data_IF_058142813671
#
_entry.id   IF_058142813671
#
_cell.length_a   1.000
_cell.length_b   1.000
_cell.length_c   1.000
_cell.angle_alpha   90.00
_cell.angle_beta   90.00
_cell.angle_gamma   90.00
#
_symmetry.space_group_name_H-M   'P 1'
#
loop_
_entity.id
_entity.type
_entity.pdbx_description
1 polymer ?
#
# COMPACT_ATOMS: atom_id res chain seq x y z
N UNK A 1 -2.99 -5.10 -6.57
CA UNK A 1 -2.36 -5.09 -7.44
C UNK A 1 -2.55 -4.15 -8.52
N UNK A 2 -1.42 -3.39 -9.11
CA UNK A 2 -2.23 -2.33 -10.21
C UNK A 2 -1.32 -3.08 -11.66
N UNK A 3 -1.92 -2.78 -13.13
CA UNK A 3 -1.06 -3.22 -14.27
C UNK A 3 -0.84 -2.06 -14.41
N UNK A 4 0.43 -1.21 -14.77
CA UNK A 4 0.41 -0.10 -15.81
C UNK A 4 0.95 -0.20 -16.93
N UNK A 5 -0.21 0.52 -17.87
CA UNK A 5 0.11 0.19 -19.52
C UNK A 5 0.90 2.04 -19.51
N UNK A 6 1.60 2.50 -20.45
CA UNK A 6 2.26 3.17 -20.80
C UNK A 6 2.49 2.90 -22.45
N UNK A 7 2.55 4.25 -23.30
CA UNK A 7 2.43 4.25 -24.92
C UNK A 7 3.92 4.41 -25.11
N UNK A 8 4.85 4.00 -25.74
CA UNK A 8 5.94 4.19 -26.16
C UNK A 8 5.71 4.66 -27.55
N UNK A 9 6.71 5.71 -28.27
CA UNK A 9 6.59 5.99 -29.30
C UNK A 9 8.09 5.51 -30.18
N UNK A 10 8.09 5.03 -30.97
CA UNK A 10 9.58 4.27 -31.49
C UNK A 10 10.25 5.47 -32.31
N UNK A 11 9.30 6.42 -32.75
CA UNK A 11 9.88 7.41 -33.19
C UNK A 11 9.32 7.72 -34.76
N UNK A 12 8.87 6.31 -35.15
CA UNK A 12 8.11 5.98 -36.66
C UNK A 12 6.77 6.43 -36.84
N UNK A 13 5.95 7.40 -35.57
CA UNK A 13 4.64 7.43 -35.50
C UNK A 13 3.66 6.21 -34.74
N UNK A 14 4.60 5.24 -34.91
CA UNK A 14 4.01 4.39 -34.09
C UNK A 14 3.92 4.22 -32.58
N UNK A 15 2.85 3.49 -31.87
CA UNK A 15 2.81 3.60 -30.37
C UNK A 15 2.79 2.26 -29.96
N UNK A 16 3.75 1.62 -29.22
CA UNK A 16 3.55 0.48 -28.62
C UNK A 16 3.11 0.76 -26.87
N UNK A 17 2.35 -0.64 -27.04
CA UNK A 17 1.72 -0.08 -25.72
C UNK A 17 2.30 -1.12 -24.61
N UNK A 18 3.34 -0.65 -24.23
CA UNK A 18 3.72 -1.53 -23.04
C UNK A 18 3.03 -1.90 -21.17
N UNK A 19 2.49 -3.01 -21.08
CA UNK A 19 2.30 -3.11 -19.72
C UNK A 19 3.33 -3.76 -18.71
N UNK A 20 3.29 -3.42 -17.94
CA UNK A 20 4.32 -3.68 -16.20
C UNK A 20 3.53 -3.97 -15.05
N UNK A 21 2.92 -5.48 -14.63
CA UNK A 21 2.51 -5.28 -13.30
C UNK A 21 3.28 -4.58 -12.20
N UNK A 22 2.53 -4.26 -11.19
CA UNK A 22 3.36 -3.52 -9.85
C UNK A 22 3.15 -4.49 -8.77
N UNK A 23 4.11 -4.40 -8.49
CA UNK A 23 4.50 -5.72 -7.22
C UNK A 23 3.79 -5.10 -5.73
N UNK A 24 4.09 -3.87 -5.50
CA UNK A 24 3.31 -3.35 -4.50
C UNK A 24 3.21 -1.80 -4.87
N UNK A 25 2.04 -1.19 -4.03
CA UNK A 25 1.41 0.17 -3.64
C UNK A 25 2.20 0.35 -2.14
N UNK A 26 2.67 1.30 -2.40
CA UNK A 26 3.47 1.94 -0.39
C UNK A 26 4.31 0.71 0.50
N UNK A 27 4.89 -0.41 -0.61
CA UNK A 27 5.61 -1.09 0.51
C UNK A 27 7.10 -0.53 0.26
N UNK A 28 8.06 -1.04 1.07
CA UNK A 28 9.42 -1.09 1.15
C UNK A 28 10.00 -1.82 -0.66
N UNK A 29 10.92 -0.87 -1.33
CA UNK A 29 11.47 -1.47 -2.31
C UNK A 29 12.54 -3.04 -1.79
N UNK A 30 11.82 -4.16 -2.81
CA UNK A 30 12.85 -5.28 -3.07
C UNK A 30 13.81 -4.86 -4.05
N UNK A 31 14.83 -5.72 -4.31
CA UNK A 31 15.73 -6.21 -5.54
C UNK A 31 15.27 -6.16 -6.52
N UNK A 32 13.73 -6.87 -6.69
CA UNK A 32 12.81 -7.11 -7.71
C UNK A 32 11.71 -7.07 -7.95
N UNK A 33 10.88 -6.35 -8.75
CA UNK A 33 9.20 -5.65 -9.48
C UNK A 33 9.84 -4.13 -9.39
N UNK A 34 8.14 -4.19 -10.10
CA UNK A 34 7.85 -2.36 -9.73
C UNK A 34 7.61 -1.88 -8.61
N UNK A 35 7.34 -0.78 -8.42
CA UNK A 35 6.96 -0.34 -7.02
C UNK A 35 6.12 1.03 -7.25
N UNK A 36 5.37 1.35 -6.67
CA UNK A 36 4.22 2.56 -6.57
C UNK A 36 4.13 3.03 -5.51
N UNK A 37 4.80 4.29 -4.99
CA UNK A 37 4.96 5.44 -4.10
C UNK A 37 3.84 6.56 -3.80
N UNK A 38 2.94 6.95 -3.21
CA UNK A 38 1.70 8.25 -3.31
C UNK A 38 2.80 8.71 -1.88
N UNK A 39 2.35 10.01 -2.18
CA UNK A 39 2.75 10.94 -1.01
C UNK A 39 2.05 10.34 0.44
N UNK A 40 0.91 9.51 0.54
CA UNK A 40 1.16 9.23 1.80
C UNK A 40 1.64 8.13 2.63
N UNK A 41 2.43 7.76 1.30
CA UNK A 41 3.52 6.47 2.21
C UNK A 41 4.75 6.54 3.44
N UNK A 42 4.97 7.67 3.37
CA UNK A 42 5.27 8.41 4.60
C UNK A 42 5.20 9.55 5.03
N UNK A 43 5.62 10.24 6.63
CA UNK A 43 5.73 11.75 6.30
C UNK A 43 6.31 12.56 6.56
N UNK A 44 7.73 11.92 5.52
CA UNK A 44 8.72 12.51 4.81
C UNK A 44 7.51 13.08 3.23
N UNK A 45 6.82 12.36 3.14
CA UNK A 45 6.16 12.30 1.64
C UNK A 45 7.35 12.15 0.63
N UNK A 46 8.44 10.61 1.00
CA UNK A 46 9.63 10.84 -0.16
C UNK A 46 9.20 8.96 -0.61
N UNK A 47 9.97 8.58 -1.29
CA UNK A 47 9.92 7.17 -1.52
C UNK A 47 10.62 6.27 -0.55
N UNK A 48 11.35 6.70 0.72
CA UNK A 48 11.72 6.21 1.76
C UNK A 48 12.84 4.89 1.88
N UNK A 49 13.34 5.14 0.37
CA UNK A 49 14.16 3.95 0.03
C UNK A 49 15.67 4.34 0.42
N UNK A 50 16.33 2.94 0.67
CA UNK A 50 17.94 3.28 1.32
C UNK A 50 18.93 2.98 0.31
N UNK A 51 18.53 2.44 -0.71
CA UNK A 51 19.06 1.98 -2.27
C UNK A 51 19.02 2.68 -3.55
N UNK A 52 19.59 3.38 -4.59
CA UNK A 52 19.67 3.63 -5.64
C UNK A 52 18.24 2.95 -6.18
N UNK A 53 17.18 3.77 -6.79
CA UNK A 53 16.25 3.45 -8.08
C UNK A 53 16.28 4.12 -9.09
N UNK A 54 16.34 3.62 -10.28
CA UNK A 54 15.34 4.17 -11.14
C UNK A 54 14.24 4.56 -10.69
N UNK A 55 13.44 6.01 -10.40
CA UNK A 55 12.50 6.32 -10.58
C UNK A 55 11.88 7.31 -11.99
N UNK A 56 10.55 6.96 -11.74
CA UNK A 56 9.42 7.69 -12.92
C UNK A 56 8.81 8.84 -12.10
N UNK A 57 9.16 10.22 -11.83
CA UNK A 57 7.83 10.64 -11.33
C UNK A 57 6.67 11.25 -12.39
N UNK A 58 5.43 11.12 -11.79
CA UNK A 58 4.36 10.98 -12.45
C UNK A 58 3.36 12.42 -11.82
N UNK A 59 2.75 13.19 -12.35
CA UNK A 59 1.47 13.82 -12.03
C UNK A 59 0.46 13.15 -12.32
N UNK A 60 -0.80 12.90 -11.21
CA UNK A 60 -1.88 12.47 -11.39
C UNK A 60 -2.69 13.71 -12.46
N UNK A 61 -3.58 13.40 -13.49
CA UNK A 61 -3.91 14.39 -14.41
C UNK A 61 -5.79 14.27 -14.06
N UNK A 62 -6.07 12.70 -13.71
CA UNK A 62 -7.41 12.05 -13.89
C UNK A 62 -7.16 10.44 -13.13
N UNK A 63 -8.70 10.59 -12.62
CA UNK A 63 -8.80 9.44 -11.32
C UNK A 63 -8.00 9.42 -10.06
N UNK A 64 -8.51 8.83 -9.61
CA UNK A 64 -8.20 8.89 -7.96
C UNK A 64 -7.26 6.96 -7.95
N UNK A 65 -6.60 7.30 -6.38
CA UNK A 65 -6.16 6.05 -6.53
C UNK A 65 -6.88 5.21 -5.15
N UNK A 66 -7.94 4.70 -5.47
CA UNK A 66 -8.84 3.83 -4.97
C UNK A 66 -9.11 2.40 -5.74
N UNK A 67 -9.32 1.33 -5.34
CA UNK A 67 -9.92 0.40 -6.11
C UNK A 67 -10.78 0.43 -6.70
N UNK A 68 -10.36 -0.17 -8.05
CA UNK A 68 -11.62 -0.12 -9.31
C UNK A 68 -11.22 1.03 -10.34
N UNK A 69 -10.96 1.95 -9.26
CA UNK A 69 -9.94 3.55 -10.46
C UNK A 69 -9.08 3.18 -11.53
N UNK A 70 -9.71 3.59 -12.55
CA UNK A 70 -8.14 3.74 -13.45
C UNK A 70 -8.20 5.24 -13.41
N UNK A 71 -6.16 5.30 -12.83
CA UNK A 71 -5.62 6.57 -12.89
C UNK A 71 -4.71 6.89 -14.01
N UNK A 72 -4.95 8.25 -14.60
CA UNK A 72 -4.21 8.38 -15.89
C UNK A 72 -2.76 9.77 -15.14
N UNK A 73 -1.88 9.27 -15.52
CA UNK A 73 -0.77 10.60 -14.81
C UNK A 73 0.20 10.81 -16.27
N UNK A 74 1.04 11.57 -15.88
CA UNK A 74 1.69 12.50 -17.01
C UNK A 74 3.33 12.49 -16.62
N UNK A 75 4.01 11.68 -17.08
CA UNK A 75 5.45 11.69 -16.58
C UNK A 75 6.12 12.83 -16.72
N UNK A 76 6.74 13.49 -15.33
CA UNK A 76 7.04 14.51 -15.42
C UNK A 76 9.15 14.77 -15.47
N UNK A 77 9.29 13.48 -14.77
CA UNK A 77 10.67 13.21 -14.88
C UNK A 77 10.93 11.49 -14.51
N UNK A 78 12.50 11.09 -15.00
CA UNK A 78 12.78 10.03 -14.62
C UNK A 78 14.15 10.52 -13.94
N UNK A 79 14.80 10.05 -12.72
CA UNK A 79 15.92 10.15 -12.08
C UNK A 79 16.11 8.75 -11.40
N UNK A 80 17.13 8.88 -11.03
CA UNK A 80 18.36 7.47 -10.97
C UNK A 80 18.56 8.41 -9.31
N UNK A 81 17.58 7.87 -8.54
CA UNK A 81 18.21 8.32 -6.85
C UNK A 81 17.97 7.40 -5.76
N UNK A 82 18.67 7.76 -4.58
CA UNK A 82 17.92 6.91 -3.25
C UNK A 82 17.14 7.33 -3.41
N UNK A 83 16.41 8.60 -2.99
CA UNK A 83 15.28 8.96 -2.09
C UNK A 83 14.82 9.97 -3.37
N UNK A 84 13.56 9.83 -3.58
CA UNK A 84 12.41 10.82 -4.43
C UNK A 84 11.24 11.48 -3.46
N UNK A 85 11.41 13.02 -3.60
CA UNK A 85 10.46 13.55 -3.03
C UNK A 85 9.10 13.25 -3.65
N UNK A 86 8.04 13.12 -3.16
CA UNK A 86 6.62 13.07 -3.84
C UNK A 86 5.86 13.80 -3.49
N UNK A 87 5.16 14.94 -4.63
CA UNK A 87 4.19 15.76 -3.99
C UNK A 87 2.63 15.28 -4.05
N UNK A 88 1.45 16.11 -3.52
CA UNK A 88 0.31 15.62 -3.40
C UNK A 88 -0.54 15.10 -4.24
N UNK A 89 -0.24 15.61 -5.98
CA UNK A 89 -0.44 15.37 -7.30
C UNK A 89 0.37 13.93 -7.98
N UNK A 90 1.51 13.85 -7.20
CA UNK A 90 2.06 13.00 -8.07
C UNK A 90 2.11 11.56 -7.16
N UNK A 91 2.18 10.94 -8.04
CA UNK A 91 3.04 9.78 -8.00
C UNK A 91 4.84 9.10 -8.24
N UNK A 92 5.47 7.96 -7.74
CA UNK A 92 6.36 7.47 -8.26
C UNK A 92 6.39 6.05 -8.74
N UNK A 93 6.95 5.59 -9.54
CA UNK A 93 7.17 4.47 -10.45
C UNK A 93 8.43 3.95 -9.81
N UNK A 94 8.85 3.16 -9.35
CA UNK A 94 10.11 2.75 -9.04
C UNK A 94 10.59 1.08 -9.32
N UNK A 95 12.08 1.08 -9.32
CA UNK A 95 12.36 -0.33 -9.60
C UNK A 95 14.18 -0.03 -8.59
N UNK A 96 14.31 -1.03 -8.29
CA UNK A 96 15.23 -1.12 -7.63
C UNK A 96 16.87 -1.21 -8.69
N UNK A 97 17.95 -0.16 -8.67
CA UNK A 97 18.71 0.01 -9.73
C UNK A 97 20.35 -1.67 -10.21
N UNK A 98 19.66 -2.67 -8.70
CA UNK A 98 20.20 -3.60 -9.45
C UNK A 98 19.03 -4.94 -9.99
N UNK A 99 17.70 -3.85 -9.80
CA UNK A 99 16.60 -5.27 -10.74
C UNK A 99 16.90 -5.18 -12.26
N UNK A 100 16.23 -6.53 -12.62
CA UNK A 100 16.37 -6.70 -13.68
C UNK A 100 16.12 -5.90 -14.80
N UNK A 101 16.67 -5.84 -16.15
CA UNK A 101 16.47 -5.16 -17.35
C UNK A 101 15.03 -4.57 -17.19
N UNK A 102 14.14 -5.74 -17.26
CA UNK A 102 12.72 -5.86 -17.42
C UNK A 102 12.02 -4.68 -17.19
N UNK A 103 12.55 -4.33 -15.51
CA UNK A 103 11.87 -3.05 -14.70
C UNK A 103 13.02 -1.70 -15.07
N UNK A 104 13.84 -1.68 -15.11
CA UNK A 104 14.81 -0.91 -14.77
C UNK A 104 14.27 0.21 -16.61
N UNK A 105 14.40 -0.62 -17.53
CA UNK A 105 14.82 -0.22 -18.72
C UNK A 105 13.11 0.14 -18.86
N UNK A 106 12.16 -0.17 -18.60
CA UNK A 106 10.67 0.12 -18.57
C UNK A 106 10.84 1.80 -18.08
N UNK A 107 11.26 2.16 -17.08
CA UNK A 107 10.92 3.44 -16.35
C UNK A 107 12.41 4.21 -17.46
N UNK A 108 13.49 3.33 -17.40
CA UNK A 108 14.48 4.68 -18.34
C UNK A 108 13.86 5.22 -19.41
N UNK A 109 13.27 4.28 -19.94
CA UNK A 109 13.04 4.73 -22.16
C UNK A 109 11.48 5.13 -21.46
N UNK A 110 10.84 5.50 -20.58
CA UNK A 110 9.70 5.95 -20.29
C UNK A 110 9.63 7.02 -20.60
N UNK A 111 9.08 8.12 -21.88
CA UNK A 111 9.22 9.39 -22.69
C UNK A 111 8.61 10.28 -21.01
N UNK A 112 9.47 11.48 -21.02
CA UNK A 112 9.10 12.46 -20.74
C UNK A 112 7.67 13.31 -21.11
N UNK A 113 6.63 13.46 -20.43
CA UNK A 113 5.46 14.22 -21.24
C UNK A 113 4.36 12.90 -21.75
N UNK A 114 4.85 12.06 -21.33
CA UNK A 114 4.01 10.74 -21.86
C UNK A 114 3.26 10.47 -20.73
N UNK A 115 1.64 9.62 -21.38
CA UNK A 115 0.74 9.23 -20.00
C UNK A 115 0.93 7.81 -19.92
N UNK A 116 0.88 8.10 -18.71
CA UNK A 116 0.87 6.49 -18.20
C UNK A 116 -0.59 6.02 -17.56
N UNK A 117 -1.13 4.93 -17.66
CA UNK A 117 -2.42 4.51 -17.43
C UNK A 117 -2.44 3.25 -16.62
N UNK A 118 -3.44 3.44 -15.29
CA UNK A 118 -3.07 1.91 -14.42
C UNK A 118 -4.50 1.89 -13.96
N UNK A 119 -4.70 0.70 -13.66
CA UNK A 119 -6.45 0.07 -13.32
C UNK A 119 -5.53 -0.19 -11.30
N UNK A 120 -6.28 0.25 -10.31
CA UNK A 120 -5.73 -0.45 -8.73
C UNK A 120 -6.59 -1.38 -9.05
N UNK A 121 -6.73 -2.84 -8.92
CA UNK A 121 -6.98 -3.34 -8.75
C UNK A 121 -7.04 -4.42 -7.52
N UNK A 122 -7.87 -5.08 -6.91
CA UNK A 122 -7.93 -5.84 -5.32
C UNK A 122 -8.57 -7.68 -5.70
N UNK A 123 -7.86 -7.90 -4.82
CA UNK A 123 -8.12 -9.70 -5.41
C UNK A 123 -10.08 -9.93 -4.34
N UNK A 124 -10.31 -10.78 -5.14
CA UNK A 124 -11.58 -10.85 -5.01
C UNK A 124 -12.76 -11.02 -3.65
N UNK A 125 -13.89 -10.00 -3.51
CA UNK A 125 -14.22 -9.49 -2.20
C UNK A 125 -13.35 -8.92 -1.60
N UNK A 126 -12.51 -7.80 -2.44
CA UNK A 126 -12.42 -6.46 -2.12
C UNK A 126 -12.67 -5.03 -2.93
N UNK A 127 -13.43 -5.98 -3.56
CA UNK A 127 -13.76 -4.35 -4.90
C UNK A 127 -14.68 -3.30 -3.74
N UNK A 128 -15.29 -4.22 -3.38
CA UNK A 128 -16.80 -3.01 -2.36
C UNK A 128 -16.31 -2.79 -1.11
N UNK A 129 -14.89 -2.87 -0.62
CA UNK A 129 -14.53 -2.30 0.51
C UNK A 129 -14.48 -0.82 0.86
N UNK A 130 -15.60 -0.57 1.87
CA UNK A 130 -15.08 1.17 2.00
C UNK A 130 -13.76 1.54 2.25
N UNK A 131 -13.20 0.65 3.67
CA UNK A 131 -12.22 0.78 5.15
C UNK A 131 -11.46 -0.55 4.46
N UNK A 132 -10.17 -0.60 4.66
CA UNK A 132 -9.25 -1.70 4.84
C UNK A 132 -8.47 -1.15 5.87
N UNK A 133 -8.26 -2.22 7.15
CA UNK A 133 -7.20 -2.03 7.85
C UNK A 133 -6.26 -3.21 8.29
N UNK A 134 -5.17 -2.94 8.11
CA UNK A 134 -4.29 -4.09 8.50
C UNK A 134 -4.10 -4.46 9.96
N UNK A 135 -4.93 -5.82 10.34
CA UNK A 135 -3.98 -6.68 11.38
C UNK A 135 -3.44 -7.15 11.63
N UNK A 136 -2.79 -7.37 12.60
CA UNK A 136 -2.07 -8.62 13.24
C UNK A 136 -1.99 -9.60 13.34
N UNK A 137 -3.23 -9.87 14.17
CA UNK A 137 -3.56 -11.01 14.48
C UNK A 137 -5.64 -10.73 14.52
N UNK A 138 -6.18 -12.11 13.79
CA UNK A 138 -7.53 -12.10 14.34
C UNK A 138 -7.36 -12.91 16.15
N UNK A 139 -8.66 -12.17 16.60
CA UNK A 139 -8.79 -12.54 18.06
C UNK A 139 -9.81 -13.30 18.40
N UNK A 140 -11.02 -13.11 17.57
CA UNK A 140 -12.17 -14.33 17.33
C UNK A 140 -12.59 -13.84 16.17
N UNK A 141 -13.22 -15.13 16.13
CA UNK A 141 -13.81 -15.13 14.81
C UNK A 141 -15.30 -16.19 15.57
N UNK A 142 -16.55 -16.78 14.66
CA UNK A 142 -17.31 -16.63 14.61
C UNK A 142 -18.15 -17.25 16.53
N UNK A 143 -17.62 -16.28 17.10
CA UNK A 143 -17.68 -16.30 18.69
C UNK A 143 -17.20 -17.26 19.36
N UNK A 144 -15.68 -17.66 18.68
CA UNK A 144 -14.67 -17.99 19.13
C UNK A 144 -13.42 -17.10 19.45
N UNK A 145 -13.03 -17.07 20.17
CA UNK A 145 -11.39 -16.85 20.67
C UNK A 145 -10.27 -17.63 19.97
N UNK A 146 -9.59 -17.05 18.62
CA UNK A 146 -8.49 -17.29 18.22
C UNK A 146 -7.54 -18.13 19.25
N UNK A 147 -7.52 -19.60 18.98
CA UNK A 147 -6.10 -20.45 19.48
C UNK A 147 -5.20 -19.92 19.50
N UNK A 148 -3.54 -20.12 20.06
CA UNK A 148 -2.48 -20.13 19.46
C UNK A 148 -2.34 -18.46 19.65
N UNK A 149 -2.92 -17.34 19.96
CA UNK A 149 -2.47 -16.36 19.81
C UNK A 149 -1.15 -15.95 21.16
N UNK A 150 -0.18 -15.19 20.33
CA UNK A 150 1.02 -14.64 21.32
C UNK A 150 0.58 -14.54 22.89
N UNK A 151 1.53 -14.98 23.70
CA UNK A 151 1.43 -14.39 25.03
C UNK A 151 1.77 -13.31 25.23
N UNK A 152 1.38 -12.67 26.47
CA UNK A 152 2.31 -11.41 27.11
C UNK A 152 0.99 -10.49 27.04
N UNK A 153 1.07 -9.67 28.26
CA UNK A 153 0.59 -8.56 28.46
C UNK A 153 0.95 -7.04 27.93
N UNK A 154 0.26 -6.39 26.95
CA UNK A 154 0.82 -4.87 26.29
C UNK A 154 -0.86 -3.98 26.06
N UNK A 155 -0.28 -2.92 26.13
CA UNK A 155 -1.80 -2.22 25.69
C UNK A 155 -1.42 -2.50 24.19
N UNK A 156 -3.30 -2.42 23.99
CA UNK A 156 -3.70 -2.78 22.69
C UNK A 156 -4.52 -2.11 22.63
N UNK A 157 -4.95 -1.97 20.95
CA UNK A 157 -6.05 -1.63 19.96
C UNK A 157 -6.27 -2.79 19.44
N UNK A 158 -7.92 -3.07 19.47
CA UNK A 158 -8.46 -4.14 18.72
C UNK A 158 -9.29 -3.19 18.12
N UNK A 159 -10.06 -3.93 17.00
CA UNK A 159 -11.24 -3.57 16.36
C UNK A 159 -12.16 -4.95 16.35
N UNK A 160 -13.39 -4.87 16.78
CA UNK A 160 -14.57 -5.76 16.53
C UNK A 160 -15.95 -5.06 15.80
N UNK A 161 -16.87 -6.32 15.25
CA UNK A 161 -17.73 -5.54 14.51
C UNK A 161 -18.83 -6.88 15.15
N UNK A 162 -20.18 -5.92 15.46
CA UNK A 162 -21.45 -6.63 16.17
C UNK A 162 -22.14 -7.68 14.86
N UNK A 163 -23.06 -8.61 14.99
CA UNK A 163 -23.90 -9.08 13.75
C UNK A 163 -24.70 -7.71 13.10
N UNK A 164 -25.02 -6.66 13.96
CA UNK A 164 -25.88 -5.38 13.20
C UNK A 164 -24.62 -4.52 12.37
N UNK A 165 -23.22 -4.82 12.39
CA UNK A 165 -22.32 -4.40 11.38
C UNK A 165 -22.06 -2.93 12.71
N UNK A 166 -22.38 -2.88 13.71
CA UNK A 166 -22.05 -1.96 14.48
C UNK A 166 -20.30 -2.07 15.00
N UNK A 167 -19.26 -1.41 14.48
CA UNK A 167 -17.96 -1.10 14.37
C UNK A 167 -17.77 -0.85 16.22
N UNK A 168 -16.79 -1.78 17.00
CA UNK A 168 -16.32 -1.63 18.22
C UNK A 168 -14.97 -1.43 18.59
N UNK A 169 -14.83 -0.21 18.58
CA UNK A 169 -13.06 0.07 18.73
C UNK A 169 -12.32 -0.01 20.04
N UNK A 170 -11.78 -1.03 20.69
CA UNK A 170 -11.33 -1.33 22.14
C UNK A 170 -9.94 -1.00 22.66
N UNK A 171 -10.01 0.11 23.12
CA UNK A 171 -8.45 0.07 23.60
C UNK A 171 -8.35 0.14 24.97
N UNK A 172 -7.32 -0.37 25.01
CA UNK A 172 -6.03 -0.46 26.78
C UNK A 172 -5.23 -0.10 26.45
N UNK A 173 -5.13 0.74 27.95
CA UNK A 173 -3.69 1.37 28.27
C UNK A 173 -2.59 0.11 29.32
N UNK A 174 -1.66 0.44 29.27
CA UNK A 174 -0.31 -0.76 29.45
C UNK A 174 0.95 -0.22 30.07
N UNK A 175 1.47 -0.81 30.47
CA UNK A 175 2.98 -0.61 31.08
C UNK A 175 3.19 0.45 31.81
N UNK A 176 2.07 0.78 32.79
CA UNK A 176 1.84 1.87 33.67
C UNK A 176 1.58 1.26 34.82
N UNK A 177 2.58 1.09 35.59
CA UNK A 177 2.34 0.55 37.05
C UNK A 177 1.82 1.28 38.10
N UNK A 178 0.59 0.44 38.84
CA UNK A 178 -0.18 1.07 39.64
C UNK A 178 -1.32 1.56 38.52
N UNK A 179 -1.70 1.39 37.80
CA UNK A 179 -2.70 2.25 36.45
C UNK A 179 -3.52 1.11 35.64
N UNK A 180 -2.36 0.33 34.56
CA UNK A 180 -2.51 -0.70 34.03
C UNK A 180 -1.22 -1.47 33.13
N UNK A 181 -1.35 -2.62 33.49
CA UNK A 181 0.00 -3.58 32.99
C UNK A 181 -0.49 -3.89 31.25
N UNK A 182 -1.94 -4.01 30.92
CA UNK A 182 -2.06 -4.07 29.50
C UNK A 182 -3.09 -5.09 30.06
N UNK A 183 -3.12 -5.80 28.76
CA UNK A 183 -4.01 -7.24 28.39
C UNK A 183 -3.21 -8.03 27.60
N UNK A 184 -3.77 -9.53 27.72
CA UNK A 184 -3.29 -10.24 26.25
C UNK A 184 -4.41 -10.68 25.48
N UNK A 185 -3.57 -10.95 24.02
CA UNK A 185 -4.67 -11.09 22.73
C UNK A 185 -5.86 -11.90 23.58
N UNK A 186 -6.36 -12.91 23.90
CA UNK A 186 -6.95 -14.07 24.42
C UNK A 186 -7.52 -12.87 25.57
N UNK A 187 -7.91 -11.86 26.19
CA UNK A 187 -8.55 -11.49 27.28
C UNK A 187 -9.12 -10.48 26.41
N UNK A 188 -8.37 -10.21 25.32
CA UNK A 188 -9.39 -9.19 24.30
C UNK A 188 -10.34 -9.34 23.91
N UNK A 189 -9.85 -11.01 23.43
CA UNK A 189 -10.72 -11.52 22.63
C UNK A 189 -12.00 -12.26 22.90
N UNK A 190 -11.86 -12.59 24.18
CA UNK A 190 -12.80 -12.61 25.29
C UNK A 190 -13.58 -11.42 25.59
N UNK A 191 -13.10 -10.20 25.38
CA UNK A 191 -13.92 -9.12 25.88
C UNK A 191 -14.44 -8.57 24.67
N UNK A 192 -14.12 -8.65 23.66
CA UNK A 192 -14.50 -8.23 22.48
C UNK A 192 -16.35 -9.62 22.34
N UNK A 193 -16.08 -10.39 22.34
CA UNK A 193 -17.11 -11.62 22.47
C UNK A 193 -18.23 -10.88 23.68
N UNK A 194 -17.71 -10.80 24.63
CA UNK A 194 -18.46 -9.80 25.59
C UNK A 194 -19.40 -8.52 25.12
N UNK A 195 -18.58 -7.68 24.23
CA UNK A 195 -19.31 -6.65 24.04
C UNK A 195 -20.08 -6.94 22.54
N UNK A 196 -20.48 -8.02 22.30
CA UNK A 196 -21.44 -8.77 20.89
C UNK A 196 -20.55 -8.65 19.82
N UNK A 197 -19.55 -8.49 19.70
CA UNK A 197 -18.76 -8.84 18.44
C UNK A 197 -18.53 -10.13 17.76
#
# INVERSE_FOLDING_TARGET
SADLGYAVDDGSGSTTELIRSVAAVNKARTNSGLFLYTYDFNAKHTTGTTENGVNAVCTIEQGELAIGSTVTARVDRVEETTVTAIQPDQIVLSANANADAYYTNALRNMPVGSEVTFTVTANSGWEDVDYAVGALYCLAQDGVVTSGLAAGVNPRTAVGQKADGTLVFYTIDGRKTGHSIGASLTQIGERLLELGC
#
